data_IF_884485728977
#
_entry.id   IF_884485728977
#
_cell.length_a   1.000
_cell.length_b   1.000
_cell.length_c   1.000
_cell.angle_alpha   90.00
_cell.angle_beta   90.00
_cell.angle_gamma   90.00
#
_symmetry.space_group_name_H-M   'P 1'
#
loop_
_entity.id
_entity.type
_entity.pdbx_description
1 polymer ?
#
# COMPACT_ATOMS: atom_id res chain seq x y z
N UNK A 1 12.76 -14.64 57.56
CA UNK A 1 11.50 -13.73 57.28
C UNK A 1 11.74 -13.07 56.29
N UNK A 2 10.98 -13.29 54.59
CA UNK A 2 9.86 -13.15 54.24
C UNK A 2 10.30 -11.76 54.05
N UNK A 3 10.27 -11.37 52.64
CA UNK A 3 9.43 -11.39 51.50
C UNK A 3 9.46 -11.60 50.00
N UNK A 4 9.60 -12.39 49.09
CA UNK A 4 9.73 -12.24 47.81
C UNK A 4 8.00 -11.62 47.27
N UNK A 5 8.41 -10.17 47.18
CA UNK A 5 7.66 -9.60 46.05
C UNK A 5 7.58 -10.30 44.51
N UNK A 6 6.64 -11.15 44.21
CA UNK A 6 6.26 -12.14 42.93
C UNK A 6 5.27 -10.55 42.03
N UNK A 7 5.84 -9.87 41.43
CA UNK A 7 5.37 -9.61 40.31
C UNK A 7 4.55 -10.17 39.14
N UNK A 8 2.66 -9.91 39.81
CA UNK A 8 2.00 -10.61 39.25
C UNK A 8 2.02 -10.57 37.51
N UNK A 9 2.48 -11.53 36.93
CA UNK A 9 2.51 -11.14 35.25
C UNK A 9 0.79 -11.24 35.50
N UNK A 10 0.39 -9.92 35.14
CA UNK A 10 -1.29 -9.92 34.11
C UNK A 10 -0.77 -10.60 32.90
N UNK A 11 -1.13 -12.44 33.16
CA UNK A 11 -1.59 -13.00 32.02
C UNK A 11 -2.69 -12.56 31.56
N UNK A 12 -2.91 -11.44 30.46
CA UNK A 12 -4.42 -11.68 29.92
C UNK A 12 -4.67 -12.51 28.56
N UNK A 13 -6.29 -13.09 28.87
CA UNK A 13 -6.71 -13.44 28.26
C UNK A 13 -6.18 -14.30 26.47
N UNK A 14 -5.27 -15.21 26.40
CA UNK A 14 -5.03 -15.54 25.16
C UNK A 14 -6.28 -15.64 23.56
N UNK A 15 -7.45 -15.14 24.23
CA UNK A 15 -8.81 -15.14 23.07
C UNK A 15 -8.45 -14.44 22.57
N UNK A 16 -8.45 -13.09 23.39
CA UNK A 16 -8.82 -11.42 23.02
C UNK A 16 -8.33 -11.06 21.85
N UNK A 17 -6.65 -11.36 22.03
CA UNK A 17 -5.70 -10.86 21.32
C UNK A 17 -5.68 -11.60 19.96
N UNK A 18 -5.96 -12.68 19.74
CA UNK A 18 -5.73 -13.77 18.89
C UNK A 18 -7.03 -13.11 17.74
N UNK A 19 -8.05 -13.04 18.13
CA UNK A 19 -9.37 -12.41 17.50
C UNK A 19 -9.01 -11.25 16.95
N UNK A 20 -8.67 -10.08 17.67
CA UNK A 20 -8.21 -8.49 17.41
C UNK A 20 -7.13 -8.96 16.27
N UNK A 21 -6.09 -10.04 16.06
CA UNK A 21 -4.96 -9.98 15.23
C UNK A 21 -5.49 -10.72 14.01
N UNK A 22 -6.89 -11.85 14.18
CA UNK A 22 -7.11 -11.71 12.78
C UNK A 22 -8.40 -10.58 12.17
N UNK A 23 -8.84 -9.69 13.14
CA UNK A 23 -9.62 -8.43 11.96
C UNK A 23 -8.70 -7.79 11.47
N UNK A 24 -7.78 -7.58 12.48
CA UNK A 24 -6.71 -6.61 11.68
C UNK A 24 -5.77 -7.22 10.46
N UNK A 25 -5.79 -8.70 10.50
CA UNK A 25 -5.35 -8.88 9.21
C UNK A 25 -5.89 -8.97 8.35
N UNK A 26 -7.43 -9.44 8.45
CA UNK A 26 -8.52 -9.04 7.38
C UNK A 26 -8.81 -7.83 6.84
N UNK A 27 -8.60 -6.47 7.88
CA UNK A 27 -8.93 -5.19 7.75
C UNK A 27 -7.46 -4.89 6.48
N UNK A 28 -6.01 -5.26 7.13
CA UNK A 28 -4.95 -4.77 6.30
C UNK A 28 -5.19 -5.43 4.96
N UNK A 29 -5.07 -7.05 4.39
CA UNK A 29 -5.70 -7.48 3.27
C UNK A 29 -6.98 -6.82 2.35
N UNK A 30 -8.06 -6.35 2.81
CA UNK A 30 -8.73 -5.12 2.07
C UNK A 30 -8.33 -4.34 1.80
N UNK A 31 -7.09 -3.28 2.60
CA UNK A 31 -7.07 -2.86 2.20
C UNK A 31 -6.03 -2.44 0.74
N UNK A 32 -5.08 -3.96 0.97
CA UNK A 32 -4.11 -4.23 -0.12
C UNK A 32 -4.73 -4.60 -1.03
N UNK A 33 -5.54 -5.01 -1.45
CA UNK A 33 -6.45 -5.70 -2.41
C UNK A 33 -7.00 -4.79 -3.18
N UNK A 34 -8.17 -3.64 -2.30
CA UNK A 34 -8.55 -2.56 -3.00
C UNK A 34 -7.72 -1.35 -3.50
N UNK A 35 -6.23 -1.38 -3.06
CA UNK A 35 -5.26 -0.74 -3.29
C UNK A 35 -5.39 0.04 -5.22
N UNK A 36 -5.45 -1.03 -6.08
CA UNK A 36 -5.88 -0.84 -6.96
C UNK A 36 -6.96 -0.13 -7.83
N UNK A 37 -7.83 -0.19 -7.07
CA UNK A 37 -9.57 0.85 -7.22
C UNK A 37 -9.27 2.02 -7.05
N UNK A 38 -8.61 2.80 -7.94
CA UNK A 38 -8.60 4.41 -8.43
C UNK A 38 -9.50 5.06 -9.11
N UNK A 39 -10.13 4.43 -9.60
CA UNK A 39 -11.40 5.35 -10.38
C UNK A 39 -12.04 6.58 -9.84
N UNK A 40 -12.63 6.63 -8.70
CA UNK A 40 -13.37 7.11 -7.69
C UNK A 40 -12.73 7.81 -6.25
N UNK A 41 -12.01 8.93 -6.12
CA UNK A 41 -12.01 9.67 -4.55
C UNK A 41 -13.28 10.16 -3.97
N UNK A 42 -12.92 9.77 -2.66
CA UNK A 42 -11.93 8.92 -2.16
C UNK A 42 -11.56 7.24 -2.36
N UNK A 43 -10.89 6.84 -2.64
CA UNK A 43 -10.56 5.36 -2.74
C UNK A 43 -11.00 4.39 -1.76
N UNK A 44 -11.18 2.90 -2.17
CA UNK A 44 -11.63 2.34 -0.97
C UNK A 44 -10.74 2.22 0.25
N UNK A 45 -9.23 1.96 -0.47
CA UNK A 45 -8.08 1.44 -0.07
C UNK A 45 -8.07 2.69 1.16
N UNK A 46 -8.23 4.06 0.73
CA UNK A 46 -8.56 5.13 1.56
C UNK A 46 -9.16 5.36 2.93
N UNK A 47 -10.13 4.56 2.41
CA UNK A 47 -11.66 4.56 3.71
C UNK A 47 -11.32 3.77 4.81
N UNK A 48 -10.62 2.34 4.11
CA UNK A 48 -10.34 1.39 5.09
C UNK A 48 -9.05 1.79 5.58
N UNK A 49 -7.97 2.74 5.43
CA UNK A 49 -6.77 2.90 5.91
C UNK A 49 -6.71 3.97 7.22
N UNK A 50 -7.50 5.08 7.09
CA UNK A 50 -8.44 5.55 7.78
C UNK A 50 -8.82 5.23 8.90
N UNK A 51 -10.02 3.76 8.78
CA UNK A 51 -10.54 3.80 9.71
C UNK A 51 -9.39 2.56 10.32
N UNK A 52 -8.96 1.75 10.05
CA UNK A 52 -7.77 0.95 10.33
C UNK A 52 -6.98 1.84 11.07
N UNK A 53 -6.30 2.83 10.85
CA UNK A 53 -5.69 3.86 11.60
C UNK A 53 -5.78 4.32 12.84
N UNK A 54 -7.19 5.26 12.80
CA UNK A 54 -8.02 5.82 13.81
C UNK A 54 -8.70 4.74 15.19
N UNK A 55 -8.91 3.44 14.47
CA UNK A 55 -8.91 2.36 15.25
C UNK A 55 -7.49 1.92 16.06
N UNK A 56 -6.40 2.01 15.52
CA UNK A 56 -5.23 1.84 16.33
C UNK A 56 -4.32 2.84 16.96
N UNK A 57 -5.07 4.10 17.08
CA UNK A 57 -4.65 4.98 17.87
C UNK A 57 -5.55 4.87 19.03
N UNK A 58 -6.96 4.41 18.88
CA UNK A 58 -7.66 3.91 20.12
C UNK A 58 -7.48 2.92 20.81
N UNK A 59 -6.78 1.99 20.39
CA UNK A 59 -6.18 0.35 20.75
C UNK A 59 -4.80 1.19 21.15
N UNK A 60 -4.13 2.24 20.99
CA UNK A 60 -2.81 2.31 21.30
C UNK A 60 -1.69 1.65 20.67
N UNK A 61 -1.68 2.87 19.37
CA UNK A 61 -0.07 2.50 18.77
C UNK A 61 0.84 2.58 19.23
N UNK A 62 1.86 1.34 19.23
CA UNK A 62 2.82 1.55 19.82
C UNK A 62 3.85 2.16 18.86
N UNK A 63 4.66 3.36 19.08
CA UNK A 63 6.02 3.82 17.93
C UNK A 63 7.01 2.75 18.25
N UNK A 64 7.58 2.79 17.35
CA UNK A 64 9.06 2.01 17.38
C UNK A 64 10.18 2.75 17.73
N UNK A 65 11.34 3.33 18.72
CA UNK A 65 12.25 3.53 18.26
C UNK A 65 12.78 4.37 17.43
N UNK A 66 12.72 3.25 15.99
CA UNK A 66 13.36 3.32 15.04
C UNK A 66 12.70 4.23 13.88
N UNK A 67 11.51 4.75 14.09
CA UNK A 67 10.58 5.80 13.97
C UNK A 67 11.06 7.26 13.87
N UNK A 68 11.68 7.61 14.81
CA UNK A 68 12.16 9.16 14.89
C UNK A 68 12.52 9.76 14.13
N UNK A 69 13.57 9.08 13.35
CA UNK A 69 13.96 9.65 12.35
C UNK A 69 13.32 10.14 11.26
N UNK A 70 12.77 9.40 10.90
CA UNK A 70 11.14 9.34 9.48
C UNK A 70 10.66 10.51 9.96
N UNK A 71 10.38 10.25 11.32
CA UNK A 71 9.18 11.16 11.73
C UNK A 71 9.33 12.65 11.84
N UNK A 72 10.90 12.71 12.57
CA UNK A 72 11.49 14.05 12.26
C UNK A 72 11.31 14.54 10.84
N UNK A 73 12.13 14.12 10.11
CA UNK A 73 11.46 14.74 8.47
C UNK A 73 10.37 14.68 7.93
N UNK A 74 9.89 13.73 8.20
CA UNK A 74 8.24 13.80 7.60
C UNK A 74 7.46 15.11 8.40
N UNK A 75 7.96 15.71 9.91
CA UNK A 75 7.35 16.61 10.61
C UNK A 75 8.04 18.15 9.17
N UNK A 76 9.22 17.96 9.55
CA UNK A 76 10.38 19.02 8.96
C UNK A 76 9.68 18.94 7.65
N UNK A 77 9.01 18.17 6.39
CA UNK A 77 8.36 18.36 5.24
C UNK A 77 7.08 18.88 5.51
N UNK A 78 6.36 18.23 6.61
CA UNK A 78 5.08 19.68 6.50
C UNK A 78 5.15 20.86 7.00
N UNK A 79 6.10 21.31 7.66
CA UNK A 79 6.79 22.60 8.07
C UNK A 79 6.87 23.08 6.72
N UNK A 80 7.79 22.61 5.59
CA UNK A 80 7.93 23.40 4.64
C UNK A 80 6.95 23.54 3.55
N UNK A 81 6.14 22.25 3.66
CA UNK A 81 4.87 22.25 3.00
C UNK A 81 4.01 23.52 3.00
N UNK A 82 3.76 23.56 4.14
CA UNK A 82 2.84 25.14 5.09
C UNK A 82 3.25 26.30 4.60
N UNK A 83 4.52 26.73 4.98
CA UNK A 83 5.11 27.70 4.20
C UNK A 83 4.54 28.00 2.38
N UNK A 84 4.58 26.62 1.98
CA UNK A 84 4.60 26.93 0.40
C UNK A 84 2.76 26.59 0.12
N UNK A 85 2.36 26.57 1.13
CA UNK A 85 0.49 27.05 0.75
C UNK A 85 0.21 27.99 1.37
N UNK A 86 1.31 28.59 2.35
CA UNK A 86 0.62 30.17 2.70
C UNK A 86 1.06 31.41 1.23
N UNK A 87 1.98 30.59 0.62
CA UNK A 87 2.57 31.20 -0.36
C UNK A 87 2.09 31.52 -1.80
N UNK A 88 0.82 30.41 -1.86
CA UNK A 88 0.57 29.44 -3.39
C UNK A 88 -0.53 30.61 -4.11
N UNK A 89 -0.08 30.93 -5.26
CA UNK A 89 -1.03 31.05 -6.13
C UNK A 89 -2.15 31.10 -6.47
N UNK A 90 -2.60 29.88 -6.37
CA UNK A 90 -4.18 29.14 -6.23
C UNK A 90 -4.19 28.10 -5.17
N UNK A 91 -4.74 29.12 -4.42
CA UNK A 91 -5.13 28.30 -2.42
C UNK A 91 -5.91 26.92 -2.64
N UNK A 92 -6.61 27.03 -3.29
CA UNK A 92 -7.78 25.97 -3.42
C UNK A 92 -7.01 24.41 -3.77
N UNK A 93 -5.96 24.39 -5.10
CA UNK A 93 -5.17 23.58 -5.33
C UNK A 93 -3.85 23.14 -4.29
N UNK A 94 -3.51 24.05 -3.55
CA UNK A 94 -2.68 24.40 -2.45
C UNK A 94 -2.87 23.37 -1.24
N UNK A 95 -4.35 23.59 -1.18
CA UNK A 95 -4.91 22.98 0.55
C UNK A 95 -5.24 21.62 -0.02
N UNK A 96 -5.73 21.18 -1.29
CA UNK A 96 -5.68 19.80 -1.57
C UNK A 96 -4.46 19.22 -1.61
N UNK A 97 -3.53 19.72 -1.94
CA UNK A 97 -2.25 19.13 -2.11
C UNK A 97 -2.09 19.04 -0.59
N UNK A 98 -1.80 19.88 0.37
CA UNK A 98 -1.44 19.68 1.37
C UNK A 98 -2.00 18.55 1.91
N UNK A 99 -3.53 18.41 1.95
CA UNK A 99 -4.29 17.35 2.56
C UNK A 99 -3.98 15.56 2.60
N UNK A 100 -3.54 15.62 0.50
CA UNK A 100 -3.35 14.76 0.22
C UNK A 100 -1.54 14.74 1.29
N UNK A 101 -0.65 15.81 1.05
CA UNK A 101 0.39 15.48 1.66
C UNK A 101 0.44 14.70 3.49
N UNK A 102 0.09 15.34 4.15
CA UNK A 102 -0.73 15.26 5.16
C UNK A 102 -1.10 13.70 5.03
N UNK A 103 -2.07 12.94 4.71
CA UNK A 103 -2.41 11.68 4.31
C UNK A 103 -1.27 11.06 4.42
N UNK A 104 -0.55 11.11 3.35
CA UNK A 104 0.09 10.18 2.59
C UNK A 104 1.36 9.60 4.01
N UNK A 105 1.92 11.23 4.83
CA UNK A 105 2.78 10.79 5.16
C UNK A 105 2.61 10.26 6.97
N UNK A 106 1.39 10.53 7.53
CA UNK A 106 0.40 9.66 8.25
C UNK A 106 0.40 8.63 8.13
N UNK A 107 0.14 8.50 6.85
CA UNK A 107 -0.56 6.60 6.48
C UNK A 107 1.31 5.80 6.47
N UNK A 108 2.13 6.47 5.92
CA UNK A 108 3.44 6.13 5.88
C UNK A 108 3.45 5.59 6.98
N UNK A 109 3.95 6.53 8.64
CA UNK A 109 4.46 6.44 9.71
C UNK A 109 3.58 4.95 9.99
N UNK A 110 2.59 5.22 9.77
CA UNK A 110 0.98 4.66 10.35
C UNK A 110 1.80 2.82 9.60
N UNK A 111 1.64 2.66 8.70
CA UNK A 111 2.18 1.29 8.15
C UNK A 111 3.53 0.69 8.49
N UNK A 112 4.31 1.72 8.69
CA UNK A 112 5.87 1.41 9.38
C UNK A 112 5.49 1.21 10.67
N UNK A 113 4.89 2.05 11.69
CA UNK A 113 4.38 0.62 12.66
C UNK A 113 3.95 -0.29 13.17
N UNK A 114 2.62 -0.30 11.87
CA UNK A 114 2.22 -1.41 11.83
C UNK A 114 3.62 -2.98 10.89
N UNK A 115 4.14 -2.94 10.46
CA UNK A 115 5.11 -3.22 9.80
C UNK A 115 6.42 -4.37 10.74
N UNK A 116 6.83 -2.97 11.42
CA UNK A 116 7.80 -2.39 13.17
C UNK A 116 7.02 -3.84 13.86
N UNK A 117 5.88 -3.51 14.44
CA UNK A 117 5.23 -4.61 14.95
C UNK A 117 5.10 -5.75 14.97
N UNK A 118 4.66 -6.42 13.69
CA UNK A 118 4.00 -7.48 12.91
C UNK A 118 5.24 -8.37 12.40
N UNK A 119 5.27 -9.63 12.52
CA UNK A 119 5.92 -10.98 11.84
C UNK A 119 5.99 -9.99 10.51
N UNK A 120 7.26 -10.91 10.16
CA UNK A 120 7.34 -11.41 8.32
C UNK A 120 6.27 -12.18 7.65
N UNK A 121 5.07 -12.63 8.47
CA UNK A 121 3.89 -12.90 8.03
C UNK A 121 3.04 -11.99 7.40
N UNK A 122 2.66 -11.11 8.44
CA UNK A 122 1.81 -9.69 7.69
C UNK A 122 2.43 -8.96 6.40
N UNK A 123 3.64 -8.80 6.27
CA UNK A 123 4.52 -8.28 5.09
C UNK A 123 3.83 -9.65 3.68
N UNK A 124 4.32 -10.98 3.62
CA UNK A 124 3.66 -11.83 3.00
C UNK A 124 2.15 -11.39 2.83
N UNK A 125 1.60 -11.38 3.68
CA UNK A 125 -0.21 -11.27 3.38
C UNK A 125 -0.65 -10.02 2.40
N UNK A 126 0.42 -8.61 2.76
CA UNK A 126 0.41 -7.61 2.27
C UNK A 126 0.41 -7.41 0.57
N UNK A 127 1.98 -7.95 0.50
CA UNK A 127 2.45 -8.58 -1.33
C UNK A 127 1.69 -9.48 -1.73
N UNK A 128 0.78 -10.55 -0.89
CA UNK A 128 -0.23 -11.30 -1.61
C UNK A 128 -1.61 -10.58 -1.98
N UNK A 129 -2.23 -9.94 -0.87
CA UNK A 129 -2.63 -8.76 -1.14
C UNK A 129 -3.27 -7.91 -2.35
N UNK A 130 -1.95 -7.07 -2.68
CA UNK A 130 -1.51 -6.20 -3.86
C UNK A 130 -1.10 -6.85 -4.82
N UNK A 131 -0.45 -8.05 -4.64
CA UNK A 131 -0.52 -8.79 -5.88
C UNK A 131 -2.06 -9.31 -6.46
N UNK A 132 -2.99 -9.68 -5.72
CA UNK A 132 -3.89 -9.82 -6.19
C UNK A 132 -4.47 -8.60 -7.21
N UNK A 133 -4.75 -7.58 -6.31
CA UNK A 133 -5.29 -6.20 -6.41
C UNK A 133 -4.52 -5.76 -8.03
N UNK A 134 -3.17 -5.72 -8.07
CA UNK A 134 -2.67 -5.40 -9.47
C UNK A 134 -3.09 -6.81 -10.55
N UNK A 135 -3.34 -7.60 -10.40
CA UNK A 135 -3.74 -8.54 -11.68
C UNK A 135 -4.96 -7.86 -11.61
N UNK A 136 -5.93 -7.78 -11.08
CA UNK A 136 -7.54 -7.90 -11.17
C UNK A 136 -7.02 -6.46 -11.88
N UNK A 137 -6.57 -5.56 -11.80
CA UNK A 137 -6.85 -3.74 -12.21
C UNK A 137 -5.85 -4.22 -13.57
N UNK A 138 -4.42 -4.96 -13.64
CA UNK A 138 -3.95 -5.30 -14.86
C UNK A 138 -4.57 -5.61 -15.98
N UNK A 139 -5.77 -7.04 -15.32
CA UNK A 139 -6.59 -7.83 -16.45
C UNK A 139 -8.10 -6.54 -16.90
N UNK A 140 -8.28 -5.92 -16.09
CA UNK A 140 -9.07 -4.66 -16.82
C UNK A 140 -8.44 -3.62 -17.58
N UNK A 141 -7.27 -2.99 -16.99
CA UNK A 141 -6.37 -2.50 -18.03
C UNK A 141 -6.13 -3.31 -19.79
N UNK A 142 -5.96 -4.47 -19.69
CA UNK A 142 -5.46 -5.04 -21.05
C UNK A 142 -7.31 -5.64 -21.49
N UNK A 143 -8.14 -5.80 -20.83
CA UNK A 143 -9.60 -5.63 -21.56
C UNK A 143 -9.63 -4.49 -21.93
N UNK A 144 -9.77 -3.12 -21.61
CA UNK A 144 -10.14 -2.06 -21.99
C UNK A 144 -9.22 -1.60 -22.76
N UNK A 145 -7.50 -1.66 -23.29
CA UNK A 145 -6.73 -1.86 -24.32
C UNK A 145 -7.23 -2.44 -25.66
N UNK A 146 -7.68 -4.01 -25.59
CA UNK A 146 -8.11 -4.30 -26.42
C UNK A 146 -9.43 -4.37 -27.18
N UNK A 147 -10.03 -3.84 -25.95
CA UNK A 147 -11.80 -4.21 -26.07
C UNK A 147 -12.00 -2.54 -26.28
N UNK A 148 -11.00 -1.74 -26.25
CA UNK A 148 -11.21 0.02 -27.03
C UNK A 148 -12.95 0.41 -25.55
N UNK A 149 -12.26 0.14 -24.46
CA UNK A 149 -13.07 0.66 -23.46
C UNK A 149 -12.37 1.22 -22.07
N UNK A 150 -13.11 2.76 -23.38
CA UNK A 150 -12.70 3.94 -22.43
C UNK A 150 -12.55 4.01 -20.89
N UNK A 151 -13.42 3.22 -20.36
CA UNK A 151 -13.37 3.22 -18.65
C UNK A 151 -11.63 2.97 -18.30
N UNK A 152 -11.55 2.35 -18.78
CA UNK A 152 -10.02 1.68 -17.93
C UNK A 152 -9.41 2.01 -19.49
N UNK A 153 -9.21 2.95 -20.22
CA UNK A 153 -7.99 3.40 -21.10
C UNK A 153 -8.18 5.11 -20.71
N UNK A 154 -6.88 5.65 -21.09
CA UNK A 154 -6.80 7.22 -21.27
C UNK A 154 -5.89 7.31 -22.47
N UNK A 155 -6.63 8.18 -23.40
CA UNK A 155 -5.28 8.19 -24.85
C UNK A 155 -5.13 7.27 -25.12
N UNK A 156 -5.74 6.05 -25.10
CA UNK A 156 -5.12 4.90 -25.83
C UNK A 156 -4.46 4.18 -25.21
N UNK A 157 -3.88 4.46 -23.78
CA UNK A 157 -3.05 3.72 -23.24
C UNK A 157 -3.99 3.27 -21.51
N UNK A 158 -3.21 1.47 -21.58
CA UNK A 158 -4.15 1.32 -20.49
C UNK A 158 -4.02 1.79 -19.22
N UNK A 159 -5.36 2.18 -18.44
CA UNK A 159 -5.24 2.65 -16.96
C UNK A 159 -5.77 1.82 -15.78
N UNK A 160 -6.27 0.71 -16.35
CA UNK A 160 -7.04 -0.54 -15.92
C UNK A 160 -8.19 0.65 -14.26
N UNK A 161 -7.91 0.38 -13.54
CA UNK A 161 -9.13 0.97 -12.23
C UNK A 161 -8.81 2.45 -11.81
N UNK A 162 -7.36 2.78 -12.31
CA UNK A 162 -6.87 4.02 -12.37
C UNK A 162 -7.55 5.18 -12.97
N UNK A 163 -7.16 6.52 -12.13
CA UNK A 163 -7.63 7.67 -13.47
C UNK A 163 -6.74 7.74 -14.18
N UNK A 164 -4.99 7.64 -13.82
CA UNK A 164 -4.26 7.93 -14.77
C UNK A 164 -2.91 6.70 -15.53
N UNK A 165 -2.48 6.52 -16.33
CA UNK A 165 -1.89 5.95 -16.88
C UNK A 165 -0.56 5.33 -15.95
N UNK A 166 0.20 6.15 -16.06
CA UNK A 166 1.27 6.65 -15.12
C UNK A 166 1.06 6.31 -13.79
N UNK A 167 0.07 6.60 -13.08
CA UNK A 167 -0.29 5.94 -11.99
C UNK A 167 -0.17 4.56 -11.75
N UNK A 168 -1.19 4.09 -13.17
CA UNK A 168 -1.38 2.53 -13.21
C UNK A 168 -0.22 1.55 -12.90
N UNK A 169 1.20 2.31 -14.07
CA UNK A 169 2.04 1.78 -14.71
C UNK A 169 3.61 1.14 -13.49
N UNK A 170 3.79 2.57 -12.64
CA UNK A 170 4.50 1.80 -11.15
C UNK A 170 3.57 1.41 -10.47
N UNK A 171 2.37 1.59 -9.95
CA UNK A 171 1.53 0.68 -9.15
C UNK A 171 2.19 -0.85 -9.35
N UNK A 172 2.02 -1.42 -10.41
CA UNK A 172 2.56 -2.71 -11.22
C UNK A 172 3.99 -3.18 -10.70
N UNK A 173 4.63 -2.26 -10.28
CA UNK A 173 5.95 -2.33 -10.17
C UNK A 173 6.64 -3.69 -8.56
N UNK A 174 6.21 -3.21 -7.87
CA UNK A 174 6.09 -4.28 -6.13
C UNK A 174 5.86 -5.17 -6.10
N UNK A 175 4.20 -5.50 -7.34
CA UNK A 175 3.78 -6.61 -7.60
C UNK A 175 4.69 -7.71 -8.38
N UNK A 176 5.29 -7.56 -9.48
CA UNK A 176 6.19 -7.71 -9.95
C UNK A 176 7.53 -8.40 -9.72
N UNK A 177 8.03 -7.08 -9.11
CA UNK A 177 9.04 -7.61 -8.17
C UNK A 177 9.03 -9.04 -7.09
N UNK A 178 7.78 -8.81 -6.38
CA UNK A 178 7.12 -9.66 -5.91
C UNK A 178 6.87 -10.99 -6.22
N UNK A 179 6.22 -11.39 -7.45
CA UNK A 179 6.12 -12.50 -8.57
C UNK A 179 7.45 -12.70 -8.84
N UNK A 180 8.70 -12.03 -9.02
CA UNK A 180 9.65 -12.72 -9.04
C UNK A 180 10.39 -13.50 -8.62
N UNK A 181 10.54 -12.63 -7.07
CA UNK A 181 10.88 -12.98 -5.83
C UNK A 181 10.45 -14.33 -6.05
N UNK A 182 9.00 -14.75 -5.66
CA UNK A 182 8.41 -16.10 -5.79
C UNK A 182 8.73 -17.10 -6.85
N UNK A 183 9.17 -17.16 -8.14
CA UNK A 183 9.62 -17.64 -8.73
C UNK A 183 11.06 -17.85 -8.70
N UNK A 184 11.73 -17.19 -8.06
CA UNK A 184 13.25 -17.72 -7.51
C UNK A 184 13.19 -18.67 -6.75
N UNK A 185 12.29 -18.57 -5.38
CA UNK A 185 12.13 -19.25 -4.10
C UNK A 185 11.28 -20.55 -4.50
N UNK A 186 10.59 -20.70 -5.33
CA UNK A 186 9.98 -21.65 -5.63
C UNK A 186 9.61 -23.22 -6.15
N UNK A 187 9.54 -24.20 -5.84
CA UNK A 187 10.18 -25.52 -6.73
C UNK A 187 9.31 -25.30 -7.93
N UNK A 188 9.60 -26.03 -9.03
CA UNK A 188 9.12 -25.64 -10.36
C UNK A 188 7.19 -26.02 -10.24
N UNK A 189 7.43 -26.95 -9.16
CA UNK A 189 5.61 -26.89 -9.76
C UNK A 189 4.78 -26.24 -9.01
N UNK A 190 5.31 -25.25 -8.52
CA UNK A 190 4.27 -24.00 -7.58
C UNK A 190 5.11 -22.80 -8.72
N UNK A 191 5.69 -22.58 -10.01
CA UNK A 191 6.05 -21.16 -10.61
C UNK A 191 4.82 -21.08 -11.79
N UNK A 192 4.67 -22.16 -12.27
CA UNK A 192 3.43 -21.54 -13.02
C UNK A 192 2.33 -20.51 -12.69
N UNK A 193 1.95 -20.21 -11.63
CA UNK A 193 0.47 -19.26 -11.01
C UNK A 193 1.64 -18.15 -10.81
N UNK A 194 2.66 -17.91 -10.56
CA UNK A 194 3.20 -16.66 -10.27
C UNK A 194 3.96 -16.42 -12.01
N UNK A 195 4.45 -16.84 -12.67
CA UNK A 195 4.52 -16.94 -14.69
C UNK A 195 3.30 -16.52 -14.92
N UNK A 196 1.61 -16.85 -14.82
CA UNK A 196 1.02 -16.02 -14.99
C UNK A 196 0.59 -14.76 -14.40
N UNK A 197 1.10 -14.47 -13.16
CA UNK A 197 1.00 -13.32 -12.59
C UNK A 197 2.18 -12.36 -13.18
N UNK A 198 3.04 -12.86 -13.66
CA UNK A 198 4.18 -11.84 -13.97
C UNK A 198 3.78 -11.54 -15.44
N UNK A 199 3.08 -12.42 -16.26
CA UNK A 199 2.88 -12.18 -17.43
C UNK A 199 1.89 -10.94 -17.31
N UNK A 200 0.83 -11.08 -16.98
CA UNK A 200 -0.58 -10.45 -16.68
C UNK A 200 0.38 -8.42 -16.72
N UNK A 201 1.29 -8.33 -15.36
CA UNK A 201 1.31 -7.15 -15.22
C UNK A 201 2.58 -6.80 -16.06
N UNK A 202 2.94 -7.22 -16.40
CA UNK A 202 4.68 -7.01 -17.73
C UNK A 202 3.05 -6.35 -19.02
N UNK A 203 2.08 -7.51 -19.17
CA UNK A 203 1.54 -6.62 -19.96
C UNK A 203 1.02 -5.65 -19.92
N UNK A 204 0.64 -5.36 -18.54
CA UNK A 204 -0.11 -4.41 -18.13
C UNK A 204 0.55 -2.98 -17.95
N UNK A 205 1.83 -3.33 -17.45
CA UNK A 205 3.17 -2.31 -17.66
C UNK A 205 3.29 -1.74 -18.91
N UNK A 206 3.33 -2.63 -20.30
CA UNK A 206 3.39 -2.31 -21.53
C UNK A 206 2.62 -1.52 -21.93
N UNK A 207 1.21 -2.11 -22.20
CA UNK A 207 0.38 -1.50 -22.18
C UNK A 207 -0.09 0.45 -22.02
N UNK A 208 0.23 0.41 -20.41
CA UNK A 208 0.28 1.74 -19.82
C UNK A 208 1.43 2.54 -20.69
N UNK A 209 2.15 2.19 -21.14
CA UNK A 209 2.88 3.20 -21.71
C UNK A 209 3.89 4.22 -20.89
N UNK A 210 3.62 3.91 -19.65
CA UNK A 210 4.04 4.87 -18.55
C UNK A 210 5.32 5.24 -18.35
N UNK A 211 6.00 6.16 -19.13
CA UNK A 211 7.88 6.58 -18.84
C UNK A 211 8.20 6.66 -17.37
N UNK A 212 7.33 6.92 -16.14
CA UNK A 212 7.60 6.73 -14.92
C UNK A 212 7.96 4.84 -14.61
N UNK A 213 7.02 4.18 -15.29
CA UNK A 213 7.12 2.71 -14.70
C UNK A 213 8.76 2.25 -15.73
N UNK A 214 8.84 2.35 -16.74
CA UNK A 214 10.33 2.44 -17.54
C UNK A 214 11.66 2.86 -16.06
N UNK A 215 11.57 4.01 -15.76
CA UNK A 215 12.23 4.48 -15.00
C UNK A 215 12.00 4.10 -13.48
N UNK A 216 11.25 3.31 -12.98
CA UNK A 216 11.11 2.28 -11.52
C UNK A 216 11.53 1.28 -11.78
N UNK A 217 11.57 0.57 -13.06
CA UNK A 217 11.87 -0.55 -13.28
C UNK A 217 13.80 -0.98 -13.22
N UNK A 218 14.24 0.55 -14.41
CA UNK A 218 15.82 0.37 -14.25
C UNK A 218 16.03 0.98 -12.91
N UNK A 219 15.55 1.75 -11.98
CA UNK A 219 16.16 1.92 -10.57
C UNK A 219 16.15 0.96 -9.57
N UNK A 220 15.01 0.22 -9.73
CA UNK A 220 14.87 -0.98 -8.73
C UNK A 220 15.55 -2.56 -9.19
N UNK A 221 16.29 -2.74 -10.41
CA UNK A 221 17.25 -3.92 -10.37
C UNK A 221 18.48 -3.61 -10.17
#
# INVERSE_FOLDING_TARGET
>A
MMRSGSLSQISSPPGVYAQSDKIRTRIIFLIFISSGFVLREPAPYDLFTLGLMALSLLTGLRIPRGLGVPAVLLITFFVFDLVGVLSAFEPGKARMHAFVTIYLGFSSLFFACLIARDSLDILRKIFLAYAIGAVITAIFGIIGYFGHIELFTLYGRAKGLFKDPNVFGPFLIPPLLYAIKKLINSPLKRVWPWMGVLGILIIGILLSFSRAAWGHFIVSS
#
